data_IF_246377675488
#
_entry.id   IF_246377675488
#
_cell.length_a   1.000
_cell.length_b   1.000
_cell.length_c   1.000
_cell.angle_alpha   90.00
_cell.angle_beta   90.00
_cell.angle_gamma   90.00
#
_symmetry.space_group_name_H-M   'P 1'
#
loop_
_entity.id
_entity.type
_entity.pdbx_description
1 polymer ?
#
# COMPACT_ATOMS: atom_id res chain seq x y z
N UNK A 1 13.47 21.23 3.59
CA UNK A 1 13.39 19.93 3.93
C UNK A 1 13.79 19.50 2.60
N UNK A 2 14.69 18.33 2.86
CA UNK A 2 14.95 17.71 1.89
C UNK A 2 13.98 16.55 1.33
N UNK A 3 13.40 16.65 0.67
CA UNK A 3 12.12 15.53 -0.04
C UNK A 3 12.49 14.35 -1.03
N UNK A 4 13.90 13.93 -0.68
CA UNK A 4 14.84 12.91 -1.93
C UNK A 4 15.11 12.27 -1.01
N UNK A 5 15.41 12.05 0.42
CA UNK A 5 16.05 11.53 1.49
C UNK A 5 15.10 10.48 1.76
N UNK A 6 14.81 9.15 1.39
CA UNK A 6 14.01 8.06 2.44
C UNK A 6 13.60 8.25 3.99
N UNK A 7 12.97 9.15 4.43
CA UNK A 7 12.95 9.35 5.56
C UNK A 7 11.73 9.09 6.54
N UNK A 8 10.79 8.31 5.24
CA UNK A 8 9.25 8.29 5.92
C UNK A 8 8.83 6.46 5.42
N UNK A 9 8.21 5.66 5.98
CA UNK A 9 7.65 4.70 6.26
C UNK A 9 6.27 4.58 5.60
N UNK A 10 6.04 4.05 4.91
CA UNK A 10 4.57 3.98 3.99
C UNK A 10 4.00 2.25 4.51
N UNK A 11 3.17 1.89 4.87
CA UNK A 11 2.47 0.90 5.07
C UNK A 11 0.90 0.71 4.37
N UNK A 12 0.69 0.10 3.39
CA UNK A 12 -0.33 -0.17 2.38
C UNK A 12 -0.89 -1.25 2.59
N UNK A 13 -2.69 -1.16 3.05
CA UNK A 13 -3.20 -2.58 2.78
C UNK A 13 -4.11 -2.52 1.68
N UNK A 14 -4.56 -2.85 0.95
CA UNK A 14 -4.82 -3.50 -0.45
C UNK A 14 -5.96 -4.61 -0.28
N UNK A 15 -7.36 -4.16 -0.32
CA UNK A 15 -8.03 -5.39 -0.44
C UNK A 15 -8.50 -6.37 -1.32
N UNK A 16 -8.15 -7.46 -1.30
CA UNK A 16 -8.30 -8.20 -2.15
C UNK A 16 -9.03 -7.98 -3.62
N UNK A 17 -10.19 -7.47 -3.67
CA UNK A 17 -10.93 -7.27 -5.06
C UNK A 17 -9.80 -5.56 -5.49
N UNK A 18 -9.08 -4.98 -5.04
CA UNK A 18 -8.29 -3.83 -5.30
C UNK A 18 -7.28 -3.68 -5.75
N UNK A 19 -6.48 -5.21 -5.68
CA UNK A 19 -4.99 -5.41 -6.13
C UNK A 19 -4.51 -5.08 -7.24
N UNK A 20 -5.64 -5.51 -8.66
CA UNK A 20 -5.15 -5.31 -9.41
C UNK A 20 -5.21 -3.48 -10.00
N UNK A 21 -5.60 -2.77 -9.50
CA UNK A 21 -6.05 -1.48 -9.71
C UNK A 21 -4.70 -0.87 -8.56
N UNK A 22 -4.50 -1.49 -7.65
CA UNK A 22 -3.15 -1.11 -6.91
C UNK A 22 -1.71 -1.40 -7.27
N UNK A 23 -1.52 -2.37 -8.28
CA UNK A 23 -0.11 -2.93 -8.32
C UNK A 23 -0.39 -1.45 -9.60
N UNK A 24 -1.50 -0.89 -10.55
CA UNK A 24 -1.05 0.01 -11.53
C UNK A 24 -0.97 1.07 -11.15
N UNK A 25 -1.36 2.01 -9.73
CA UNK A 25 -0.58 3.04 -9.30
C UNK A 25 0.61 2.42 -8.65
N UNK A 26 0.98 1.84 -7.97
CA UNK A 26 2.06 1.42 -7.69
C UNK A 26 3.44 0.96 -8.89
N UNK A 27 2.99 0.50 -10.12
CA UNK A 27 3.74 0.73 -10.80
C UNK A 27 3.89 2.32 -11.61
N UNK A 28 3.05 3.44 -10.90
CA UNK A 28 3.42 5.04 -11.58
C UNK A 28 4.32 5.65 -10.91
N UNK A 29 4.18 5.14 -9.71
CA UNK A 29 4.53 5.75 -8.54
C UNK A 29 5.82 5.21 -7.80
N UNK A 30 5.95 3.71 -8.68
CA UNK A 30 7.53 2.95 -8.30
C UNK A 30 8.54 3.69 -8.62
N UNK A 31 9.72 3.04 -8.89
CA UNK A 31 10.91 3.37 -9.31
C UNK A 31 11.16 2.40 -10.02
N UNK A 32 10.35 1.04 -10.67
CA UNK A 32 11.01 0.09 -11.82
C UNK A 32 9.82 -0.65 -12.65
N UNK A 33 9.64 -1.23 -13.46
CA UNK A 33 8.82 -2.13 -14.34
C UNK A 33 7.71 -3.12 -13.64
N UNK A 34 8.73 -3.37 -11.88
CA UNK A 34 8.53 -4.70 -11.37
C UNK A 34 7.47 -4.36 -10.24
N UNK A 35 7.23 -3.18 -10.37
CA UNK A 35 5.88 -2.60 -8.99
C UNK A 35 4.85 -2.88 -9.73
N UNK A 36 4.64 -3.22 -11.09
CA UNK A 36 3.40 -4.00 -11.56
C UNK A 36 3.08 -5.02 -10.48
N UNK A 37 4.18 -5.68 -9.30
CA UNK A 37 3.54 -6.97 -8.69
C UNK A 37 3.64 -6.26 -7.41
N UNK A 38 3.56 -5.18 -6.88
CA UNK A 38 4.12 -4.67 -5.60
C UNK A 38 3.32 -5.68 -4.74
N UNK A 39 1.75 -5.72 -4.94
CA UNK A 39 0.56 -6.56 -4.35
C UNK A 39 0.56 -7.69 -5.04
N UNK A 40 0.61 -8.88 -4.04
CA UNK A 40 0.43 -10.41 -4.60
C UNK A 40 -0.86 -10.83 -3.48
N UNK A 41 -1.08 -12.16 -3.43
CA UNK A 41 -1.77 -13.25 -2.56
C UNK A 41 -1.92 -12.13 -1.32
N UNK A 42 -3.08 -11.71 -0.98
CA UNK A 42 -3.83 -11.28 0.79
C UNK A 42 -3.12 -12.31 1.07
N UNK A 43 -1.93 -11.92 2.86
CA UNK A 43 -1.70 -12.57 3.34
C UNK A 43 -2.13 -12.15 4.94
N UNK A 44 -3.02 -11.12 5.44
CA UNK A 44 -3.75 -10.30 6.54
C UNK A 44 -5.33 -10.55 6.25
N UNK A 45 -5.92 -10.41 7.70
CA UNK A 45 -6.96 -10.06 7.40
C UNK A 45 -7.71 -9.09 8.45
N UNK A 46 -9.36 -8.52 8.44
CA UNK A 46 -9.61 -7.67 9.45
C UNK A 46 -10.95 -8.52 10.24
N UNK A 47 -11.25 -8.11 11.19
CA UNK A 47 -11.91 -8.79 12.42
C UNK A 47 -13.31 -9.54 11.69
N UNK A 48 -14.01 -9.07 10.38
CA UNK A 48 -14.52 -9.29 9.80
C UNK A 48 -14.56 -10.37 8.68
N UNK A 49 -13.03 -10.65 8.52
CA UNK A 49 -12.48 -12.10 7.54
C UNK A 49 -12.32 -11.56 5.92
N UNK A 50 -12.16 -9.94 6.22
CA UNK A 50 -11.75 -9.75 4.53
C UNK A 50 -10.38 -9.75 4.39
N UNK A 51 -9.98 -10.22 3.36
CA UNK A 51 -8.30 -10.15 2.96
C UNK A 51 -7.96 -9.30 2.08
N UNK A 52 -6.33 -8.95 3.01
CA UNK A 52 -5.75 -7.84 2.29
C UNK A 52 -4.19 -8.28 1.62
N UNK A 53 -3.66 -8.17 0.70
CA UNK A 53 -2.43 -7.52 0.71
C UNK A 53 -1.63 -6.61 1.10
N UNK A 54 -0.43 -7.26 2.11
CA UNK A 54 -0.06 -5.17 2.24
C UNK A 54 1.99 -5.33 2.40
N UNK A 55 1.70 -4.37 1.98
CA UNK A 55 3.36 -3.65 1.63
C UNK A 55 3.77 -2.46 2.45
N UNK A 56 5.21 -3.00 3.40
CA UNK A 56 6.17 -1.78 3.66
C UNK A 56 6.86 -1.34 3.72
N UNK A 57 6.64 -0.57 2.85
CA UNK A 57 8.85 0.13 2.55
C UNK A 57 9.12 1.52 3.03
N UNK A 58 10.28 1.77 2.66
CA UNK A 58 10.47 3.13 2.89
C UNK A 58 10.42 4.11 1.60
N UNK A 59 10.10 5.12 1.95
CA UNK A 59 9.43 6.22 0.92
C UNK A 59 10.26 7.86 1.21
N UNK A 60 10.64 8.16 0.06
CA UNK A 60 11.28 9.71 -0.09
C UNK A 60 9.81 10.71 0.32
N UNK A 61 9.50 11.65 1.23
CA UNK A 61 8.32 12.44 1.35
C UNK A 61 7.60 12.84 0.10
N UNK A 62 8.06 12.72 -1.06
CA UNK A 62 7.58 13.38 -2.44
C UNK A 62 6.10 12.39 -2.84
N UNK A 63 6.72 10.87 -2.23
CA UNK A 63 5.99 9.31 -2.73
C UNK A 63 4.47 10.19 -2.42
N UNK A 64 4.62 10.25 -1.09
CA UNK A 64 3.09 10.87 -0.52
C UNK A 64 2.18 11.94 -1.14
N UNK A 65 2.73 13.21 -1.76
CA UNK A 65 2.43 14.20 -2.68
C UNK A 65 2.39 13.89 -3.74
N UNK A 66 3.25 13.01 -4.70
CA UNK A 66 3.01 12.59 -5.98
C UNK A 66 1.19 11.78 -5.69
N UNK A 67 1.29 11.07 -5.23
CA UNK A 67 0.33 10.41 -4.67
C UNK A 67 -0.97 10.80 -4.44
N UNK A 68 -1.61 11.68 -4.87
CA UNK A 68 -2.15 12.84 -4.61
C UNK A 68 -2.25 13.78 -6.23
N UNK A 69 -1.55 13.94 -6.57
CA UNK A 69 -1.33 14.65 -7.79
C UNK A 69 -2.16 13.95 -8.97
N UNK A 70 -2.38 14.49 -9.95
CA UNK A 70 -2.67 13.62 -11.52
C UNK A 70 -1.54 12.87 -11.97
N UNK A 71 -2.10 11.48 -11.91
CA UNK A 71 -1.00 10.82 -12.41
C UNK A 71 -0.42 10.51 -13.86
N UNK A 72 0.57 10.54 -14.16
CA UNK A 72 1.55 10.37 -14.99
C UNK A 72 2.60 9.17 -15.34
N UNK A 73 2.01 8.32 -16.25
CA UNK A 73 3.26 7.56 -16.56
C UNK A 73 4.23 7.68 -16.60
N UNK A 74 5.53 6.64 -15.97
CA UNK A 74 6.94 7.12 -16.11
C UNK A 74 7.26 6.48 -17.00
N UNK A 75 8.86 7.05 -17.77
CA UNK A 75 8.95 6.46 -19.16
C UNK A 75 8.98 4.96 -18.84
N UNK A 76 9.97 4.14 -17.89
CA UNK A 76 9.70 2.59 -17.79
C UNK A 76 8.41 1.76 -17.83
N UNK A 77 7.20 2.84 -17.48
CA UNK A 77 5.76 2.56 -17.31
C UNK A 77 4.44 2.96 -18.41
N UNK A 78 5.12 3.27 -19.83
CA UNK A 78 4.45 4.31 -20.58
C UNK A 78 3.12 3.07 -20.71
N UNK A 79 2.69 1.88 -20.54
CA UNK A 79 1.26 0.52 -20.75
C UNK A 79 0.98 0.76 -19.83
N UNK A 80 1.66 1.76 -18.18
CA UNK A 80 0.18 1.81 -17.32
C UNK A 80 -1.29 1.68 -17.48
N UNK A 81 -1.96 0.95 -16.74
CA UNK A 81 -3.41 1.50 -17.10
C UNK A 81 -4.24 2.59 -16.11
N UNK A 82 -3.59 4.11 -16.66
CA UNK A 82 -4.27 4.90 -16.25
C UNK A 82 -5.66 5.33 -15.37
N UNK A 83 -6.63 4.43 -15.93
CA UNK A 83 -7.97 4.25 -16.07
C UNK A 83 -8.11 3.29 -14.31
N UNK A 84 -6.84 2.37 -14.08
CA UNK A 84 -6.88 1.88 -12.93
C UNK A 84 -6.46 1.81 -11.80
N UNK A 85 -4.91 2.85 -12.19
CA UNK A 85 -4.60 3.30 -11.64
C UNK A 85 -5.44 4.68 -10.98
N UNK A 86 -6.28 5.39 -11.76
CA UNK A 86 -7.12 6.89 -11.38
C UNK A 86 -8.40 5.86 -10.20
N UNK A 87 -8.77 4.72 -10.36
CA UNK A 87 -9.42 4.10 -9.66
C UNK A 87 -9.22 3.68 -8.04
N UNK A 88 -7.40 3.44 -8.12
CA UNK A 88 -6.75 2.82 -6.91
C UNK A 88 -6.33 4.52 -5.91
N UNK A 89 -6.07 5.75 -6.97
CA UNK A 89 -5.77 6.85 -6.21
C UNK A 89 -7.31 7.51 -5.21
N UNK A 90 -8.09 6.73 -6.31
CA UNK A 90 -9.58 7.56 -5.66
C UNK A 90 -9.80 6.93 -3.76
N UNK A 91 -9.57 5.53 -3.93
CA UNK A 91 -9.55 4.85 -3.01
C UNK A 91 -8.53 5.37 -1.84
N UNK A 92 -7.19 5.82 -2.02
CA UNK A 92 -6.07 5.80 -1.42
C UNK A 92 -6.74 6.89 -0.35
N UNK A 93 -6.69 6.33 1.31
CA UNK A 93 -6.40 6.94 2.87
C UNK A 93 -5.33 7.03 3.80
N UNK A 94 -4.98 8.22 3.57
CA UNK A 94 -3.39 8.30 4.26
C UNK A 94 -3.78 8.52 5.71
N UNK A 95 -3.44 7.88 6.57
CA UNK A 95 -3.65 8.20 8.03
C UNK A 95 -1.85 8.19 8.59
N UNK A 96 -2.16 8.52 9.72
CA UNK A 96 -0.83 7.92 11.12
C UNK A 96 -1.10 7.16 11.76
N UNK A 97 -0.20 6.19 12.55
CA UNK A 97 -0.17 6.29 13.93
C UNK A 97 -1.89 6.72 15.54
N UNK A 98 -0.75 8.08 15.49
CA UNK A 98 -2.01 9.03 16.02
C UNK A 98 -3.08 9.63 15.60
N UNK A 99 -3.46 8.80 14.13
CA UNK A 99 -4.59 8.96 13.98
C UNK A 99 -5.06 8.06 12.40
N UNK A 100 -5.71 7.00 12.54
CA UNK A 100 -5.11 5.50 11.80
C UNK A 100 -6.76 5.29 10.87
N UNK A 101 -6.35 5.60 9.69
CA UNK A 101 -6.92 4.98 8.67
C UNK A 101 -7.09 3.54 8.80
N UNK A 102 -8.03 3.57 9.32
CA UNK A 102 -8.23 1.59 9.28
C UNK A 102 -8.96 1.15 7.91
N UNK A 103 -8.11 -0.30 7.60
CA UNK A 103 -8.54 -1.31 6.58
C UNK A 103 -9.81 -1.41 6.37
N UNK A 104 -10.61 -1.10 5.20
CA UNK A 104 -12.19 -1.78 4.60
C UNK A 104 -11.93 -2.18 3.73
N UNK A 105 -12.85 -3.38 3.00
CA UNK A 105 -12.59 -3.83 1.87
C UNK A 105 -12.77 -2.66 1.02
N UNK A 106 -13.51 -0.95 0.63
CA UNK A 106 -13.91 -0.28 0.29
C UNK A 106 -12.59 0.81 -0.23
N UNK A 107 -11.66 0.91 0.64
CA UNK A 107 -10.56 1.22 0.27
C UNK A 107 -8.81 0.66 0.11
N UNK A 108 -8.34 1.36 0.21
CA UNK A 108 -6.42 1.36 0.07
C UNK A 108 -5.90 1.77 1.21
N UNK A 109 -6.32 1.89 2.47
CA UNK A 109 -5.42 2.32 3.56
C UNK A 109 -3.90 2.14 3.73
N UNK A 110 -3.44 3.75 4.33
CA UNK A 110 -2.23 3.83 4.67
C UNK A 110 -2.03 4.11 5.83
N UNK A 111 -1.02 3.94 6.42
CA UNK A 111 -0.20 4.32 7.64
C UNK A 111 1.02 4.70 6.98
N UNK A 112 1.63 6.22 7.23
CA UNK A 112 2.57 6.72 6.73
C UNK A 112 2.87 7.45 8.67
N UNK A 113 4.15 6.56 8.58
CA UNK A 113 5.13 7.58 9.74
C UNK A 113 6.66 7.14 9.33
N UNK A 114 7.39 7.67 10.70
CA UNK A 114 9.23 7.77 10.27
C UNK A 114 9.79 6.45 10.26
N UNK A 115 10.55 6.60 9.15
CA UNK A 115 10.94 5.91 8.23
C UNK A 115 11.83 3.98 9.34
N UNK A 116 11.90 4.69 10.71
CA UNK A 116 12.29 4.09 11.64
C UNK A 116 11.14 3.40 12.69
N UNK A 117 9.96 3.64 12.31
CA UNK A 117 8.55 3.03 12.58
C UNK A 117 8.90 1.55 12.20
N UNK A 118 8.02 0.69 13.09
CA UNK A 118 7.72 -0.99 12.65
C UNK A 118 6.53 -0.99 11.74
N UNK A 119 7.12 -1.95 10.30
CA UNK A 119 5.60 -2.09 10.14
C UNK A 119 4.85 -3.05 10.52
N UNK A 120 5.06 -3.53 11.66
CA UNK A 120 3.51 -4.33 12.39
C UNK A 120 3.13 -3.51 13.65
N UNK A 121 3.67 -2.39 14.09
CA UNK A 121 3.09 -1.08 14.71
C UNK A 121 1.97 -0.50 13.49
N UNK A 122 2.30 -0.08 12.37
CA UNK A 122 1.52 0.19 11.29
C UNK A 122 -0.02 -1.12 10.81
N UNK A 123 0.13 -2.03 11.07
CA UNK A 123 -0.59 -3.19 10.33
C UNK A 123 -1.43 -3.32 11.49
N UNK A 124 -0.92 -3.46 12.78
CA UNK A 124 -1.70 -3.39 14.22
C UNK A 124 -2.60 -2.20 13.90
N UNK A 125 -2.29 -0.67 13.50
CA UNK A 125 -3.05 0.58 13.89
C UNK A 125 -4.19 0.05 12.20
N UNK A 126 -3.98 -0.57 11.28
CA UNK A 126 -4.65 -0.88 10.13
C UNK A 126 -5.57 -1.87 10.67
N UNK A 127 -5.58 -2.13 11.70
CA UNK A 127 -7.33 -3.19 12.04
C UNK A 127 -6.30 -4.91 11.70
N UNK A 128 -5.31 -5.08 11.18
CA UNK A 128 -4.89 -6.30 10.61
C UNK A 128 -4.22 -7.03 11.40
N UNK A 129 -4.77 -8.38 11.38
CA UNK A 129 -3.71 -9.70 11.57
C UNK A 129 -3.16 -10.69 10.10
N UNK A 130 -2.15 -11.18 10.99
CA UNK A 130 -1.95 -12.20 9.56
C UNK A 130 -2.77 -13.45 9.38
N UNK A 131 -2.99 -13.99 8.38
CA UNK A 131 -4.02 -15.18 7.75
C UNK A 131 -2.64 -16.30 8.51
N UNK A 132 -3.33 -17.48 9.34
CA UNK A 132 -2.44 -18.73 9.32
C UNK A 132 -1.53 -19.06 7.99
N UNK A 133 -0.54 -19.35 8.05
CA UNK A 133 0.34 -20.05 7.37
C UNK A 133 -0.01 -21.53 7.31
N UNK A 134 -0.37 -21.76 6.41
CA UNK A 134 -0.40 -23.78 6.06
C UNK A 134 0.84 -24.50 6.22
N UNK A 135 1.83 -23.86 6.66
CA UNK A 135 3.20 -24.62 6.94
C UNK A 135 2.79 -24.80 8.72
N UNK A 136 1.86 -25.01 9.18
CA UNK A 136 1.66 -25.37 10.79
C UNK A 136 0.53 -26.39 11.18
N UNK A 137 0.21 -27.06 9.64
CA UNK A 137 -0.62 -28.22 9.29
C UNK A 137 0.32 -29.31 9.21
N UNK A 138 1.50 -29.73 9.41
CA UNK A 138 2.32 -30.97 9.39
C UNK A 138 2.87 -31.50 10.74
N UNK A 139 2.10 -32.01 11.76
CA UNK A 139 2.37 -32.77 13.06
C UNK A 139 3.72 -34.04 12.10
#
# INVERSE_FOLDING_TARGET
MNTTEYTDRVTIAVPKAHINDANQIALILGESAADDKTFGEPRYQDLAGNHYSVCSTVVKPVFTIAAAQPLQPPSFAAHAELASASRAQQRLRIGTLNAPEKATPDIIAVIKGDSLEGARQHITALGLTPLPSEEENTQ
#
